data_IF_602639469115
#
_entry.id   IF_602639469115
#
_cell.length_a   1.000
_cell.length_b   1.000
_cell.length_c   1.000
_cell.angle_alpha   90.00
_cell.angle_beta   90.00
_cell.angle_gamma   90.00
#
_symmetry.space_group_name_H-M   'P 1'
#
loop_
_entity.id
_entity.type
_entity.pdbx_description
1 polymer ?
#
# COMPACT_ATOMS: atom_id res chain seq x y z
N UNK A 1 -42.51 -11.81 -13.69
CA UNK A 1 -42.59 -11.89 -12.73
C UNK A 1 -41.26 -11.43 -11.94
N UNK A 2 -40.86 -10.49 -11.55
CA UNK A 2 -39.57 -10.69 -10.37
C UNK A 2 -39.14 -10.79 -9.37
N UNK A 3 -38.09 -11.48 -8.77
CA UNK A 3 -38.05 -12.26 -7.98
C UNK A 3 -38.20 -11.35 -6.76
N UNK A 4 -38.95 -11.62 -5.78
CA UNK A 4 -38.65 -11.35 -4.23
C UNK A 4 -37.51 -10.69 -3.71
N UNK A 5 -36.32 -11.59 -4.13
CA UNK A 5 -35.13 -11.31 -3.54
C UNK A 5 -34.44 -9.82 -4.44
N UNK A 6 -34.96 -9.88 -5.35
CA UNK A 6 -34.32 -8.17 -6.50
C UNK A 6 -34.93 -6.81 -6.11
N UNK A 7 -36.48 -7.23 -5.26
CA UNK A 7 -37.42 -6.29 -4.90
C UNK A 7 -36.69 -5.87 -3.41
N UNK A 8 -36.53 -6.83 -2.88
CA UNK A 8 -35.82 -6.49 -1.12
C UNK A 8 -34.36 -5.60 -1.22
N UNK A 9 -33.83 -6.11 -2.36
CA UNK A 9 -32.34 -5.67 -2.71
C UNK A 9 -32.52 -3.69 -3.20
N UNK A 10 -33.70 -3.80 -3.52
CA UNK A 10 -33.69 -2.31 -4.63
C UNK A 10 -34.22 -1.20 -3.51
N UNK A 11 -34.85 -2.39 -2.30
CA UNK A 11 -35.99 -1.39 -1.03
C UNK A 11 -34.33 -1.24 -0.12
N UNK A 12 -33.62 -1.47 -0.05
CA UNK A 12 -32.47 -1.30 0.85
C UNK A 12 -31.64 -0.22 0.83
N UNK A 13 -31.32 -0.19 -0.94
CA UNK A 13 -30.43 0.80 -1.65
C UNK A 13 -31.02 2.15 -1.20
N UNK A 14 -32.58 2.47 -1.99
CA UNK A 14 -33.77 3.59 -1.48
C UNK A 14 -33.56 3.99 0.03
N UNK A 15 -33.95 3.36 0.97
CA UNK A 15 -33.85 3.66 2.04
C UNK A 15 -32.57 4.10 2.99
N UNK A 16 -31.55 3.57 2.56
CA UNK A 16 -29.92 4.18 2.67
C UNK A 16 -29.72 5.79 1.69
N UNK A 17 -30.36 5.90 1.07
CA UNK A 17 -30.56 7.48 -0.10
C UNK A 17 -31.40 8.36 1.13
N UNK A 18 -32.23 8.11 1.38
CA UNK A 18 -33.19 8.66 1.92
C UNK A 18 -33.68 8.83 3.55
N UNK A 19 -32.43 9.27 4.51
CA UNK A 19 -31.94 9.66 6.16
C UNK A 19 -31.79 10.75 6.18
N UNK A 20 -32.49 11.66 6.07
CA UNK A 20 -32.32 13.24 6.72
C UNK A 20 -33.32 14.19 6.79
N UNK A 21 -33.50 14.07 8.10
CA UNK A 21 -34.41 14.87 8.64
C UNK A 21 -34.65 15.00 9.95
N UNK A 22 -33.22 15.91 11.08
CA UNK A 22 -34.01 16.64 11.60
C UNK A 22 -33.94 16.59 13.58
N UNK A 23 -32.75 16.47 13.79
CA UNK A 23 -32.42 17.15 15.51
C UNK A 23 -32.14 18.66 15.44
N UNK A 24 -33.39 19.46 16.10
CA UNK A 24 -33.06 20.93 16.14
C UNK A 24 -32.27 21.15 17.18
N UNK A 25 -30.99 21.59 16.89
CA UNK A 25 -29.51 22.35 17.59
C UNK A 25 -28.89 21.53 17.43
N UNK A 26 -28.05 22.24 16.30
CA UNK A 26 -26.34 22.18 15.66
C UNK A 26 -26.11 22.74 15.05
N UNK A 27 -25.38 24.03 15.11
CA UNK A 27 -24.62 24.56 14.12
C UNK A 27 -24.20 24.10 13.10
N UNK A 28 -24.52 24.95 11.57
CA UNK A 28 -23.80 24.55 10.49
C UNK A 28 -22.11 24.51 10.57
N UNK A 29 -21.65 23.33 11.34
CA UNK A 29 -20.31 23.70 10.88
C UNK A 29 -19.58 22.13 11.40
N UNK A 30 -19.91 21.39 11.12
CA UNK A 30 -19.58 20.07 11.43
C UNK A 30 -19.60 19.08 9.63
N UNK A 31 -20.02 20.14 8.58
CA UNK A 31 -19.36 19.38 7.31
C UNK A 31 -18.04 20.29 6.89
N UNK A 32 -17.12 20.72 7.23
CA UNK A 32 -16.03 21.42 7.00
C UNK A 32 -14.75 20.73 7.81
N UNK A 33 -14.29 19.39 7.21
CA UNK A 33 -12.91 18.64 7.20
C UNK A 33 -12.59 17.95 6.77
N UNK A 34 -13.03 18.18 5.25
CA UNK A 34 -12.75 16.92 4.59
C UNK A 34 -11.45 17.35 4.44
N UNK A 35 -10.32 16.50 5.61
CA UNK A 35 -8.92 16.52 5.22
C UNK A 35 -8.43 16.94 3.98
N UNK A 36 -7.97 17.53 3.71
CA UNK A 36 -7.11 17.74 2.70
C UNK A 36 -5.55 17.06 2.57
N UNK A 37 -5.54 15.93 2.27
CA UNK A 37 -4.34 15.11 2.69
C UNK A 37 -3.07 15.91 1.76
N UNK A 38 -3.33 16.44 0.74
CA UNK A 38 -1.98 17.74 0.16
C UNK A 38 -1.79 18.55 1.20
N UNK A 39 -2.35 18.78 1.91
CA UNK A 39 -1.88 20.04 2.87
C UNK A 39 -1.37 19.48 4.14
N UNK A 40 -1.50 18.69 4.37
CA UNK A 40 -1.24 17.81 5.92
C UNK A 40 0.32 16.80 6.01
N UNK A 41 0.36 16.37 4.98
CA UNK A 41 1.56 15.54 4.84
C UNK A 41 2.56 16.56 4.15
N UNK A 42 3.53 16.50 5.07
CA UNK A 42 5.10 17.27 4.58
C UNK A 42 5.45 16.43 3.12
N UNK A 43 5.22 17.08 2.09
CA UNK A 43 6.20 16.11 0.68
C UNK A 43 7.90 16.42 1.46
N UNK A 44 8.24 15.17 0.97
CA UNK A 44 9.52 15.10 1.26
C UNK A 44 10.45 16.04 0.25
N UNK A 45 11.75 16.60 0.97
CA UNK A 45 12.25 18.15 0.26
C UNK A 45 13.19 17.39 -0.46
N UNK A 46 13.89 16.16 -1.16
CA UNK A 46 14.65 15.69 -2.02
C UNK A 46 14.00 15.21 -3.25
N UNK A 47 12.70 15.33 -3.34
CA UNK A 47 11.80 14.81 -4.64
C UNK A 47 11.45 15.56 -5.65
N UNK A 48 11.94 17.05 -5.35
CA UNK A 48 10.95 18.32 -5.99
C UNK A 48 11.84 18.38 -7.46
N UNK A 49 11.28 18.31 -8.32
CA UNK A 49 11.72 18.39 -9.79
C UNK A 49 12.33 17.08 -10.03
N UNK A 50 12.79 15.52 -9.14
CA UNK A 50 12.41 14.65 -9.91
C UNK A 50 11.47 13.80 -10.65
N UNK A 51 11.86 12.90 -11.62
CA UNK A 51 11.17 12.14 -12.58
C UNK A 51 9.75 11.71 -11.51
N UNK A 52 10.29 11.06 -10.35
CA UNK A 52 9.30 10.15 -9.38
C UNK A 52 8.84 10.97 -8.58
N UNK A 53 8.93 12.52 -8.62
CA UNK A 53 7.69 13.32 -7.34
C UNK A 53 6.25 13.14 -7.29
N UNK A 54 5.96 12.99 -8.73
CA UNK A 54 4.02 12.56 -8.80
C UNK A 54 3.73 11.17 -8.51
N UNK A 55 5.08 10.62 -8.39
CA UNK A 55 4.77 9.07 -7.91
C UNK A 55 5.41 8.56 -6.50
N UNK A 56 5.64 9.18 -5.85
CA UNK A 56 6.17 9.34 -4.40
C UNK A 56 4.84 10.06 -3.64
N UNK A 57 4.54 11.24 -4.16
CA UNK A 57 3.57 11.99 -3.75
C UNK A 57 2.83 11.28 -3.44
N UNK A 58 2.34 10.60 -4.52
CA UNK A 58 1.08 9.02 -4.57
C UNK A 58 1.55 7.85 -3.73
N UNK A 59 2.69 7.83 -3.62
CA UNK A 59 2.94 6.46 -2.36
C UNK A 59 2.75 6.44 -1.32
N UNK A 60 2.91 8.31 -0.68
CA UNK A 60 3.08 8.64 0.44
C UNK A 60 1.27 9.05 0.97
N UNK A 61 0.56 9.89 0.17
CA UNK A 61 -0.58 10.05 0.13
C UNK A 61 -1.63 8.71 -0.01
N UNK A 62 -1.18 7.81 -0.58
CA UNK A 62 -2.23 6.31 -0.45
C UNK A 62 -1.01 5.43 0.71
N UNK A 63 -0.38 5.75 1.79
CA UNK A 63 0.10 5.29 2.79
C UNK A 63 0.53 4.01 2.02
N UNK A 64 1.16 3.53 0.69
CA UNK A 64 1.65 2.53 0.38
C UNK A 64 3.08 2.91 1.13
N UNK A 65 4.35 3.99 0.98
CA UNK A 65 5.25 4.45 1.45
C UNK A 65 5.25 5.44 2.37
N UNK A 66 6.35 5.67 3.15
CA UNK A 66 6.34 6.35 4.45
C UNK A 66 7.78 7.13 3.84
N UNK A 67 7.97 8.29 3.92
CA UNK A 67 9.38 9.04 4.21
C UNK A 67 10.00 8.56 5.60
N UNK A 68 11.35 9.25 5.57
CA UNK A 68 12.11 9.15 6.75
C UNK A 68 11.46 10.20 7.89
N UNK A 69 12.72 9.85 8.81
CA UNK A 69 12.43 10.67 9.98
C UNK A 69 13.15 12.15 9.85
N UNK A 70 14.06 12.48 8.65
CA UNK A 70 14.42 13.35 8.87
C UNK A 70 13.96 13.99 7.28
N UNK A 71 12.87 14.15 6.88
CA UNK A 71 11.85 14.82 5.50
C UNK A 71 12.76 14.34 4.59
N UNK A 72 13.17 13.37 4.50
CA UNK A 72 14.04 12.90 3.24
C UNK A 72 13.17 11.13 2.52
N UNK A 73 12.77 11.45 0.77
CA UNK A 73 12.50 9.82 0.31
C UNK A 73 13.67 9.15 -0.23
N UNK A 74 14.86 10.03 -0.66
CA UNK A 74 15.46 9.23 -0.94
C UNK A 74 15.10 8.68 -2.53
N UNK A 75 15.15 9.11 -3.05
CA UNK A 75 14.16 8.80 -4.59
C UNK A 75 15.08 8.02 -5.60
N UNK A 76 16.48 7.89 -5.35
CA UNK A 76 17.75 7.34 -6.27
C UNK A 76 18.22 5.99 -5.24
N UNK A 77 17.87 6.09 -3.75
CA UNK A 77 18.30 5.33 -3.23
C UNK A 77 18.33 3.68 -3.38
N UNK A 78 18.67 2.73 -3.48
CA UNK A 78 18.40 1.34 -3.93
C UNK A 78 17.73 1.36 -2.84
N UNK A 79 16.50 0.41 -3.11
CA UNK A 79 15.55 0.07 -2.11
C UNK A 79 15.52 -1.86 -1.73
N UNK A 80 15.80 -2.28 -0.55
CA UNK A 80 16.03 -3.65 -0.24
C UNK A 80 14.70 -4.85 -0.51
N UNK A 81 14.61 -5.98 -0.45
CA UNK A 81 13.95 -6.54 -0.71
C UNK A 81 13.00 -6.88 1.00
N UNK A 82 13.10 -6.48 1.61
CA UNK A 82 12.13 -5.81 2.78
C UNK A 82 11.57 -4.74 2.78
N UNK A 83 12.16 -3.89 2.77
CA UNK A 83 11.33 -2.49 2.04
C UNK A 83 10.78 -2.46 0.98
N UNK A 84 10.91 -3.18 0.16
CA UNK A 84 9.59 -3.51 -1.01
C UNK A 84 9.06 -4.12 -0.62
N UNK A 85 9.02 -5.49 0.18
CA UNK A 85 7.75 -6.33 0.30
C UNK A 85 6.70 -5.10 1.52
N UNK A 86 7.57 -4.56 2.38
CA UNK A 86 6.90 -3.67 3.15
C UNK A 86 6.40 -2.97 2.35
N UNK A 87 6.03 -2.15 1.44
CA UNK A 87 5.56 -1.26 0.70
C UNK A 87 4.17 -2.05 -0.04
N UNK A 88 4.69 -2.83 -0.55
CA UNK A 88 3.52 -4.05 -0.70
C UNK A 88 2.45 -4.67 -0.18
N UNK A 89 3.02 -5.07 1.09
CA UNK A 89 1.85 -5.56 1.83
C UNK A 89 1.15 -4.40 2.65
N UNK A 90 1.50 -3.33 3.21
CA UNK A 90 1.36 -2.12 3.73
C UNK A 90 -0.47 -1.78 3.63
N UNK A 91 -0.49 -1.54 2.15
CA UNK A 91 -2.02 -1.00 1.30
C UNK A 91 -2.78 -2.17 1.80
N UNK A 92 -2.34 -3.65 1.77
CA UNK A 92 -3.88 -4.36 1.94
C UNK A 92 -3.90 -5.30 3.85
N UNK A 93 -2.68 -4.89 4.51
CA UNK A 93 -2.89 -5.31 5.60
C UNK A 93 -3.07 -4.08 6.84
N UNK A 94 -3.30 -2.76 5.95
CA UNK A 94 -3.26 -1.42 6.97
C UNK A 94 -2.17 -1.16 7.73
N UNK A 95 -0.78 -1.87 7.69
CA UNK A 95 0.23 -1.55 8.52
C UNK A 95 0.93 -0.01 8.88
N UNK A 96 0.31 0.61 9.52
CA UNK A 96 0.11 1.75 10.17
C UNK A 96 1.34 1.56 11.13
N UNK A 97 1.72 0.80 11.83
CA UNK A 97 1.95 0.65 13.44
C UNK A 97 3.60 1.35 13.16
N UNK A 98 3.82 2.35 14.49
CA UNK A 98 5.43 2.71 14.42
C UNK A 98 5.96 1.12 14.92
N UNK A 99 7.61 1.20 14.53
CA UNK A 99 8.59 0.44 15.11
C UNK A 99 8.40 0.17 15.98
N UNK A 100 8.18 -1.14 17.17
CA UNK A 100 8.64 -1.46 18.64
C UNK A 100 9.75 -1.34 18.44
N UNK A 101 10.70 0.02 18.68
CA UNK A 101 11.89 0.09 18.94
C UNK A 101 12.81 0.16 21.10
N UNK A 102 11.00 -0.63 21.50
CA UNK A 102 11.47 -0.83 23.05
C UNK A 102 11.93 -2.25 23.15
N UNK A 103 11.49 -3.25 22.19
CA UNK A 103 11.48 -4.45 22.45
C UNK A 103 13.23 -4.68 21.71
N UNK A 104 13.98 -5.38 22.75
CA UNK A 104 15.50 -5.44 22.27
C UNK A 104 15.23 -6.48 20.86
N UNK A 105 14.80 -7.52 20.91
CA UNK A 105 14.44 -8.56 19.83
C UNK A 105 13.96 -7.97 18.69
N UNK A 106 13.13 -7.17 18.46
CA UNK A 106 12.75 -6.71 17.41
C UNK A 106 13.53 -6.37 16.41
N UNK A 107 12.38 -6.78 15.27
CA UNK A 107 13.29 -7.18 13.90
C UNK A 107 11.87 -6.76 12.94
N UNK A 108 11.83 -5.45 12.59
CA UNK A 108 11.12 -5.01 11.68
C UNK A 108 10.77 -5.63 9.83
N UNK A 109 11.79 -6.48 9.65
CA UNK A 109 11.70 -7.02 8.86
C UNK A 109 11.03 -8.08 8.86
N UNK A 110 10.82 -8.66 10.55
CA UNK A 110 10.08 -10.24 10.18
C UNK A 110 8.45 -10.07 9.53
N UNK A 111 7.32 -8.94 10.23
CA UNK A 111 6.53 -8.76 9.93
C UNK A 111 6.05 -9.17 8.29
N UNK A 112 6.75 -8.20 7.52
CA UNK A 112 6.51 -8.45 5.78
C UNK A 112 6.84 -9.67 5.33
N UNK A 113 7.31 -10.56 6.44
CA UNK A 113 8.02 -11.73 6.10
C UNK A 113 7.54 -12.83 6.24
N UNK A 114 6.59 -12.59 7.42
CA UNK A 114 5.31 -13.63 7.56
C UNK A 114 4.40 -13.49 6.81
N UNK A 115 3.63 -11.97 6.43
CA UNK A 115 2.60 -11.90 5.52
C UNK A 115 2.87 -12.32 3.98
N UNK A 116 4.28 -12.34 3.59
CA UNK A 116 4.55 -13.04 2.73
C UNK A 116 4.54 -14.49 2.20
N UNK A 117 4.72 -14.85 3.55
CA UNK A 117 4.67 -16.38 3.23
C UNK A 117 3.31 -16.81 3.84
N UNK A 118 2.36 -16.22 4.61
CA UNK A 118 1.02 -16.01 4.34
C UNK A 118 0.44 -16.04 2.89
N UNK A 119 0.97 -15.24 2.20
CA UNK A 119 0.77 -15.31 0.96
C UNK A 119 1.02 -15.91 -0.56
N UNK A 120 1.92 -17.12 -0.04
CA UNK A 120 3.15 -17.81 -0.89
C UNK A 120 3.54 -17.09 -1.73
N UNK A 121 3.92 -15.66 -1.39
CA UNK A 121 4.83 -14.91 -2.15
C UNK A 121 6.23 -15.62 -2.70
N UNK A 122 6.81 -15.78 -3.57
CA UNK A 122 8.12 -15.79 -3.97
C UNK A 122 9.00 -15.21 -3.56
N UNK A 123 9.04 -14.54 -2.04
CA UNK A 123 10.50 -13.86 -1.56
C UNK A 123 11.71 -14.27 -1.04
N UNK A 124 12.68 -14.10 -1.30
CA UNK A 124 13.74 -14.70 -1.01
C UNK A 124 14.63 -14.68 0.10
N UNK A 125 13.97 -13.72 1.23
CA UNK A 125 14.45 -13.53 2.23
C UNK A 125 13.55 -14.53 3.67
N UNK A 126 12.87 -15.27 2.82
CA UNK A 126 12.00 -16.22 3.81
C UNK A 126 13.27 -17.49 4.06
N UNK A 127 13.54 -18.27 2.64
CA UNK A 127 14.84 -18.96 2.64
C UNK A 127 16.21 -18.47 3.27
N UNK A 128 16.16 -17.10 3.21
CA UNK A 128 17.52 -16.23 3.35
C UNK A 128 17.44 -15.11 3.80
N UNK A 129 17.63 -15.03 5.02
CA UNK A 129 17.13 -13.87 5.97
C UNK A 129 18.24 -12.76 5.61
N UNK A 130 19.39 -13.40 5.18
CA UNK A 130 20.67 -12.40 4.87
C UNK A 130 20.48 -11.32 3.77
N UNK A 131 19.22 -11.94 2.63
CA UNK A 131 18.68 -10.56 1.80
C UNK A 131 17.80 -10.13 1.63
N UNK A 132 17.27 -10.12 3.15
CA UNK A 132 15.98 -8.91 3.55
C UNK A 132 16.75 -7.58 3.30
N UNK A 133 17.43 -7.41 4.00
CA UNK A 133 18.28 -5.62 4.15
C UNK A 133 19.62 -5.46 2.68
N UNK A 134 19.47 -6.69 1.48
CA UNK A 134 19.80 -6.00 0.53
C UNK A 134 19.25 -5.86 -0.73
N UNK A 135 19.90 -5.06 -1.62
CA UNK A 135 19.19 -4.09 -2.57
C UNK A 135 18.01 -5.74 -3.26
N UNK A 136 16.88 -4.93 -3.54
CA UNK A 136 15.86 -6.02 -4.95
C UNK A 136 16.48 -5.75 -5.91
N UNK A 137 16.35 -6.67 -6.90
CA UNK A 137 16.39 -6.66 -8.23
C UNK A 137 15.13 -5.89 -9.11
N UNK A 138 14.93 -5.52 -10.17
CA UNK A 138 13.66 -5.60 -10.89
C UNK A 138 12.85 -6.81 -11.19
N UNK A 139 13.76 -7.48 -11.54
CA UNK A 139 13.02 -9.20 -11.84
C UNK A 139 12.70 -9.85 -10.96
N UNK A 140 13.27 -9.43 -9.50
CA UNK A 140 12.87 -9.92 -8.17
C UNK A 140 11.44 -9.47 -7.64
N UNK A 141 11.38 -8.03 -7.85
CA UNK A 141 10.34 -7.31 -7.67
C UNK A 141 8.57 -7.38 -8.44
N UNK A 142 9.41 -7.88 -9.81
CA UNK A 142 8.63 -8.14 -10.65
C UNK A 142 7.68 -9.43 -10.76
N UNK A 143 8.59 -10.51 -10.01
CA UNK A 143 8.31 -11.66 -10.26
C UNK A 143 7.42 -12.02 -8.89
N UNK A 144 7.29 -10.90 -7.80
CA UNK A 144 6.74 -11.04 -6.95
C UNK A 144 5.29 -10.53 -6.86
N UNK A 145 5.50 -8.91 -7.32
CA UNK A 145 4.52 -8.77 -8.17
C UNK A 145 3.22 -9.64 -9.01
N UNK A 146 4.03 -10.20 -9.93
CA UNK A 146 2.97 -11.46 -10.58
C UNK A 146 2.81 -12.22 -9.98
N UNK A 147 2.95 -12.99 -8.71
CA UNK A 147 2.75 -14.10 -7.91
C UNK A 147 1.45 -12.95 -7.05
N UNK A 148 1.40 -12.10 -6.41
CA UNK A 148 0.54 -11.32 -5.41
C UNK A 148 -0.56 -11.60 -6.79
N UNK A 149 -0.08 -11.68 -7.90
CA UNK A 149 -1.70 -11.27 -8.69
C UNK A 149 -2.19 -12.82 -8.96
N UNK A 150 -1.85 -13.91 -8.22
CA UNK A 150 -1.77 -15.03 -8.65
C UNK A 150 -1.13 -15.65 -9.77
N UNK A 151 0.11 -15.28 -10.39
CA UNK A 151 0.48 -15.47 -11.47
C UNK A 151 1.96 -16.16 -11.38
N UNK A 152 2.27 -16.98 -11.77
CA UNK A 152 3.89 -18.04 -11.70
C UNK A 152 4.68 -17.52 -12.39
N UNK A 153 4.61 -15.90 -13.23
CA UNK A 153 6.02 -15.49 -13.72
C UNK A 153 7.17 -15.29 -13.04
N UNK A 154 8.56 -15.53 -14.05
CA UNK A 154 10.12 -15.66 -13.39
C UNK A 154 11.05 -14.84 -14.49
N UNK A 155 11.95 -14.38 -13.81
CA UNK A 155 12.92 -13.40 -15.17
C UNK A 155 12.03 -12.44 -16.05
N UNK A 156 12.88 -12.51 -17.42
CA UNK A 156 12.23 -11.78 -18.28
C UNK A 156 10.56 -11.49 -18.94
N UNK A 157 9.29 -12.77 -18.33
CA UNK A 157 8.71 -12.54 -18.56
C UNK A 157 7.40 -12.14 -17.23
N UNK A 158 8.25 -12.29 -16.39
CA UNK A 158 7.97 -11.23 -15.08
C UNK A 158 7.61 -9.72 -15.34
N UNK A 159 8.92 -9.33 -15.98
CA UNK A 159 8.94 -8.19 -16.28
C UNK A 159 8.28 -7.48 -18.05
N UNK A 160 8.18 -8.77 -18.74
CA UNK A 160 6.87 -8.48 -19.76
C UNK A 160 6.04 -8.49 -19.19
N UNK A 161 5.23 -9.33 -18.42
CA UNK A 161 3.91 -9.09 -18.24
C UNK A 161 3.52 -7.89 -17.44
N UNK A 162 4.29 -6.60 -16.62
CA UNK A 162 4.28 -5.89 -15.77
C UNK A 162 4.02 -4.49 -16.77
N UNK A 163 5.11 -5.14 -17.92
CA UNK A 163 5.06 -4.00 -19.38
C UNK A 163 3.90 -4.13 -20.20
N UNK A 164 2.72 -4.79 -20.20
CA UNK A 164 1.44 -5.10 -20.43
C UNK A 164 2.35 -6.13 -22.23
N UNK A 165 2.97 -6.59 -21.97
CA UNK A 165 3.80 -7.37 -23.20
C UNK A 165 3.80 -8.64 -22.93
N UNK A 166 3.04 -9.35 -22.02
CA UNK A 166 3.15 -11.27 -21.86
C UNK A 166 2.32 -11.43 -22.97
N UNK A 167 2.23 -12.61 -23.32
CA UNK A 167 1.31 -13.59 -24.06
C UNK A 167 0.71 -14.31 -23.49
#
# INVERSE_FOLDING_TARGET
MMDAKRILSCLMIVTLLFSFAVSAGATAQDEANEVNWGTLLPEPTDVKGHWAERLVQWAIMTGVMKGYADHSFKPDQLITEAEFLLALCRPFYNLNEEPNTKDPNYNWTNLPYILASEDNLPALGIPHPKVRNAPITRSRAAKIIAAAQGLNYSGNDAIAYLMGKAK
#
